data_IF_710705705596
#
_entry.id   IF_710705705596
#
_cell.length_a   1.000
_cell.length_b   1.000
_cell.length_c   1.000
_cell.angle_alpha   90.00
_cell.angle_beta   90.00
_cell.angle_gamma   90.00
#
_symmetry.space_group_name_H-M   'P 1'
#
loop_
_entity.id
_entity.type
_entity.pdbx_description
1 polymer ?
#
# COMPACT_ATOMS: atom_id res chain seq x y z
N UNK A 1 14.40 -5.15 -11.48
CA UNK A 1 13.38 -5.35 -10.32
C UNK A 1 12.18 -5.67 -11.32
N UNK A 2 11.41 -6.75 -11.59
CA UNK A 2 10.53 -7.43 -12.52
C UNK A 2 9.39 -5.92 -12.33
N UNK A 3 9.45 -5.64 -11.36
CA UNK A 3 7.64 -4.67 -11.57
C UNK A 3 7.90 -3.36 -12.80
N UNK A 4 9.85 -3.16 -12.63
CA UNK A 4 10.01 -1.89 -13.46
C UNK A 4 9.94 -2.47 -15.26
N UNK A 5 10.06 -3.63 -15.45
CA UNK A 5 10.16 -3.76 -16.86
C UNK A 5 9.16 -4.64 -17.05
N UNK A 6 7.75 -4.92 -16.11
CA UNK A 6 6.32 -5.77 -16.98
C UNK A 6 5.78 -3.87 -16.48
N UNK A 7 5.13 -3.77 -17.66
CA UNK A 7 4.31 -2.43 -18.40
C UNK A 7 2.95 -2.69 -17.15
N UNK A 8 2.61 -3.79 -16.75
CA UNK A 8 1.09 -4.49 -16.15
C UNK A 8 1.28 -4.50 -14.93
N UNK A 9 2.41 -4.69 -14.19
CA UNK A 9 2.40 -4.58 -12.76
C UNK A 9 2.60 -3.27 -12.42
N UNK A 10 2.30 -2.78 -11.44
CA UNK A 10 1.72 -1.42 -10.87
C UNK A 10 1.84 -1.94 -9.31
N UNK A 11 2.83 -0.73 -8.53
CA UNK A 11 2.36 -0.49 -6.87
C UNK A 11 2.04 0.38 -6.74
N UNK A 12 0.96 0.54 -5.81
CA UNK A 12 1.07 1.53 -5.01
C UNK A 12 1.09 2.07 -3.15
N UNK A 13 1.49 2.39 -2.58
CA UNK A 13 1.70 2.29 -1.06
C UNK A 13 1.10 4.00 -0.32
N UNK A 14 0.21 3.64 0.68
CA UNK A 14 -0.17 5.08 1.14
C UNK A 14 0.37 4.97 2.84
N UNK A 15 1.14 6.52 2.38
CA UNK A 15 1.75 5.97 4.07
C UNK A 15 1.24 6.72 4.88
N UNK A 16 1.34 6.69 6.14
CA UNK A 16 0.55 7.21 6.98
C UNK A 16 1.66 7.49 8.32
N UNK A 17 1.66 8.66 8.91
CA UNK A 17 2.28 9.35 10.15
C UNK A 17 1.84 9.38 10.86
N UNK A 18 1.40 8.49 12.03
CA UNK A 18 0.89 8.64 13.09
C UNK A 18 1.02 10.30 13.98
N UNK A 19 1.75 10.63 13.84
CA UNK A 19 2.13 12.24 14.50
C UNK A 19 1.56 13.35 13.66
N UNK A 20 0.96 13.04 12.42
CA UNK A 20 0.00 13.90 11.57
C UNK A 20 -1.56 13.26 11.50
N UNK A 21 -1.63 12.45 12.19
CA UNK A 21 -3.11 11.57 11.89
C UNK A 21 -3.05 11.96 13.22
N UNK A 22 -4.80 12.25 14.13
CA UNK A 22 -5.04 11.98 15.42
C UNK A 22 -6.58 11.14 14.56
N UNK A 23 -6.18 9.66 14.39
CA UNK A 23 -7.34 8.58 14.83
C UNK A 23 -7.07 8.14 16.08
N UNK A 24 -8.23 8.73 16.91
CA UNK A 24 -8.64 7.55 17.53
C UNK A 24 -8.56 6.54 17.95
N UNK A 25 -9.09 5.86 16.92
CA UNK A 25 -9.54 4.69 16.80
C UNK A 25 -8.63 3.68 15.43
N UNK A 26 -8.13 2.36 15.89
CA UNK A 26 -7.10 1.62 15.21
C UNK A 26 -8.30 1.32 13.37
N UNK A 27 -9.40 1.31 13.98
CA UNK A 27 -10.13 0.53 13.23
C UNK A 27 -11.05 1.61 12.03
N UNK A 28 -10.87 2.66 12.78
CA UNK A 28 -11.15 4.14 11.52
C UNK A 28 -9.89 4.27 10.82
N UNK A 29 -8.84 4.66 11.68
CA UNK A 29 -7.47 4.50 10.55
C UNK A 29 -7.17 3.84 9.59
N UNK A 30 -7.85 2.50 9.75
CA UNK A 30 -7.94 1.12 9.27
C UNK A 30 -8.67 1.97 7.45
N UNK A 31 -9.85 2.01 8.04
CA UNK A 31 -10.88 2.21 7.22
C UNK A 31 -10.52 3.48 6.14
N UNK A 32 -10.37 4.66 6.63
CA UNK A 32 -9.50 5.80 5.79
C UNK A 32 -8.57 5.73 5.61
N UNK A 33 -7.44 4.58 5.38
CA UNK A 33 -6.05 4.17 4.70
C UNK A 33 -7.02 3.33 3.49
N UNK A 34 -7.75 2.43 3.51
CA UNK A 34 -7.68 1.35 2.92
C UNK A 34 -8.58 2.12 1.41
N UNK A 35 -9.45 3.16 2.52
CA UNK A 35 -10.16 3.90 1.12
C UNK A 35 -9.53 4.87 0.11
N UNK A 36 -8.35 5.75 0.54
CA UNK A 36 -7.31 5.85 -0.07
C UNK A 36 -6.89 5.21 -1.40
N UNK A 37 -6.01 3.74 -0.69
CA UNK A 37 -5.78 2.80 -1.44
C UNK A 37 -6.64 2.38 -2.83
N UNK A 38 -7.43 2.24 -2.52
CA UNK A 38 -8.58 1.88 -3.30
C UNK A 38 -9.21 3.15 -4.42
N UNK A 39 -10.33 4.38 -3.92
CA UNK A 39 -10.74 5.18 -4.55
C UNK A 39 -9.70 5.62 -5.40
N UNK A 40 -8.73 6.22 -4.96
CA UNK A 40 -8.10 6.91 -6.66
C UNK A 40 -7.55 5.89 -7.40
N UNK A 41 -7.42 4.25 -7.17
CA UNK A 41 -7.16 3.27 -8.34
C UNK A 41 -7.86 2.55 -8.91
N UNK A 42 -8.87 2.56 -8.22
CA UNK A 42 -9.80 1.66 -9.31
C UNK A 42 -10.80 2.53 -9.81
N UNK A 43 -10.87 2.10 -11.09
CA UNK A 43 -11.67 2.58 -12.39
C UNK A 43 -12.93 1.80 -12.20
N UNK A 44 -14.32 2.73 -12.41
CA UNK A 44 -15.40 1.89 -12.30
C UNK A 44 -15.62 1.43 -13.69
N UNK A 45 -14.90 1.56 -14.55
CA UNK A 45 -15.09 0.73 -15.78
C UNK A 45 -14.63 -0.41 -15.86
N UNK A 46 -13.51 -0.56 -14.74
CA UNK A 46 -12.56 -2.11 -14.92
C UNK A 46 -13.46 -3.08 -14.12
N UNK A 47 -12.94 -4.25 -14.26
CA UNK A 47 -13.07 -5.35 -13.39
C UNK A 47 -12.46 -6.09 -12.62
N UNK A 48 -12.60 -6.21 -10.95
CA UNK A 48 -11.45 -6.15 -10.34
C UNK A 48 -11.24 -7.30 -9.35
N UNK A 49 -10.50 -8.17 -8.97
CA UNK A 49 -10.45 -9.11 -7.98
C UNK A 49 -9.60 -9.03 -7.17
N UNK A 50 -9.90 -8.80 -5.72
CA UNK A 50 -9.26 -8.05 -4.76
C UNK A 50 -8.68 -9.22 -3.74
N UNK A 51 -7.00 -9.18 -3.58
CA UNK A 51 -6.89 -10.43 -2.68
C UNK A 51 -5.79 -9.31 -1.65
N UNK A 52 -6.25 -10.04 -0.38
CA UNK A 52 -6.31 -9.14 0.77
C UNK A 52 -4.68 -9.64 1.91
N UNK A 53 -4.01 -9.76 2.33
CA UNK A 53 -3.04 -11.15 3.57
C UNK A 53 -4.21 -10.95 4.46
N UNK A 54 -4.39 -11.83 4.95
CA UNK A 54 -4.97 -12.84 6.30
C UNK A 54 -4.25 -12.07 7.22
N UNK A 55 -4.60 -11.70 8.12
CA UNK A 55 -4.65 -11.49 9.57
C UNK A 55 -4.67 -12.19 10.64
N UNK A 56 -4.75 -12.77 11.50
CA UNK A 56 -4.76 -13.61 12.59
C UNK A 56 -6.06 -13.19 13.39
N UNK A 57 -6.40 -12.30 13.70
CA UNK A 57 -7.01 -10.68 14.53
C UNK A 57 -8.04 -10.29 14.39
N UNK A 58 -8.55 -10.69 12.61
CA UNK A 58 -9.37 -9.46 12.40
C UNK A 58 -10.39 -10.12 11.38
N UNK A 59 -10.80 -11.26 11.89
CA UNK A 59 -12.15 -11.73 11.00
C UNK A 59 -13.34 -10.61 10.42
N UNK A 60 -13.24 -9.67 10.97
CA UNK A 60 -14.78 -9.01 10.63
C UNK A 60 -14.47 -7.69 9.62
N UNK A 61 -12.90 -7.33 9.50
CA UNK A 61 -12.36 -6.25 8.21
C UNK A 61 -12.84 -6.34 7.12
N UNK A 62 -12.19 -7.65 6.53
CA UNK A 62 -12.51 -8.02 5.25
C UNK A 62 -14.23 -8.02 4.75
N UNK A 63 -14.57 -8.34 5.04
CA UNK A 63 -16.14 -7.77 5.89
C UNK A 63 -16.79 -6.93 5.42
N UNK A 64 -16.27 -6.12 6.44
CA UNK A 64 -16.60 -4.36 6.39
C UNK A 64 -15.74 -3.83 5.20
N UNK A 65 -14.86 -4.09 4.85
CA UNK A 65 -14.22 -3.33 3.65
C UNK A 65 -14.76 -3.61 2.48
N UNK A 66 -15.55 -5.08 2.58
CA UNK A 66 -16.13 -5.10 1.05
C UNK A 66 -17.66 -4.61 0.98
N UNK A 67 -18.24 -4.48 2.37
CA UNK A 67 -19.25 -3.54 2.32
C UNK A 67 -18.58 -2.17 1.63
N UNK A 68 -17.88 -2.02 2.71
CA UNK A 68 -17.56 -0.24 2.55
C UNK A 68 -17.09 -0.17 0.82
N UNK A 69 -16.77 -0.87 0.18
CA UNK A 69 -16.36 -0.92 -1.22
C UNK A 69 -17.35 -0.90 -2.44
N UNK A 70 -18.16 -1.92 -2.14
CA UNK A 70 -19.76 -2.39 -2.68
C UNK A 70 -20.53 -0.95 -2.26
N UNK A 71 -21.06 -0.59 -0.90
CA UNK A 71 -21.88 0.04 -0.73
C UNK A 71 -21.80 1.37 -0.76
N UNK A 72 -20.59 1.96 -0.10
CA UNK A 72 -20.30 3.10 0.16
C UNK A 72 -19.58 3.89 -1.21
N UNK A 73 -18.63 3.23 -1.89
CA UNK A 73 -17.80 3.68 -2.88
C UNK A 73 -18.51 3.06 -4.12
N UNK A 74 -19.40 2.40 -3.77
CA UNK A 74 -20.50 2.24 -5.52
C UNK A 74 -19.52 1.51 -6.43
N UNK A 75 -18.36 0.47 -6.18
CA UNK A 75 -17.53 -0.13 -6.95
C UNK A 75 -18.45 -1.27 -7.12
N UNK A 76 -19.83 -1.66 -6.94
CA UNK A 76 -20.33 -2.99 -6.29
C UNK A 76 -20.48 -3.43 -7.72
N UNK A 77 -19.97 -3.20 -9.38
CA UNK A 77 -20.15 -3.41 -10.60
C UNK A 77 -18.83 -3.71 -11.08
N UNK A 78 -17.61 -2.91 -10.25
CA UNK A 78 -16.48 -3.14 -10.44
C UNK A 78 -15.08 -4.04 -9.83
N UNK A 79 -15.70 -4.34 -8.47
CA UNK A 79 -15.27 -5.23 -7.88
C UNK A 79 -15.95 -6.26 -7.48
N UNK A 80 -15.11 -7.47 -8.48
CA UNK A 80 -16.24 -8.76 -8.43
C UNK A 80 -15.96 -9.46 -7.36
N UNK A 81 -14.74 -9.82 -6.69
CA UNK A 81 -14.43 -10.46 -5.73
C UNK A 81 -12.83 -9.77 -4.66
N UNK A 82 -13.48 -10.31 -3.13
CA UNK A 82 -12.50 -9.78 -2.26
C UNK A 82 -12.26 -11.01 -1.49
N UNK A 83 -11.07 -11.37 -1.64
CA UNK A 83 -10.31 -12.86 -0.51
C UNK A 83 -9.90 -12.68 0.39
N UNK A 84 -9.60 -13.14 1.75
CA UNK A 84 -8.66 -13.17 2.12
C UNK A 84 -7.58 -14.61 1.55
N UNK A 85 -6.29 -14.27 1.16
CA UNK A 85 -5.10 -15.09 0.88
C UNK A 85 -3.91 -15.34 1.73
N UNK A 86 -3.40 -16.86 2.11
CA UNK A 86 -2.30 -16.36 2.61
C UNK A 86 -1.11 -16.00 1.99
N UNK A 87 -0.23 -14.70 2.71
CA UNK A 87 0.54 -13.61 1.73
C UNK A 87 1.92 -15.43 0.83
N UNK A 88 1.94 -16.23 1.87
CA UNK A 88 2.82 -17.11 1.14
C UNK A 88 2.21 -17.81 0.02
N UNK A 89 0.71 -17.91 -0.20
CA UNK A 89 0.53 -19.01 -1.74
C UNK A 89 0.58 -17.90 -3.10
N UNK A 90 0.90 -16.51 -2.92
CA UNK A 90 0.48 -15.44 -3.36
C UNK A 90 1.29 -14.18 -3.65
N UNK A 91 2.03 -14.36 -4.96
CA UNK A 91 3.25 -13.56 -5.17
C UNK A 91 3.02 -12.21 -5.53
N UNK A 92 1.92 -11.79 -5.51
CA UNK A 92 1.75 -10.34 -5.36
C UNK A 92 1.67 -9.87 -4.22
N UNK A 93 1.37 -10.58 -3.36
CA UNK A 93 1.17 -9.90 -1.81
C UNK A 93 2.91 -9.87 -1.31
N UNK A 94 3.01 -10.88 -1.73
CA UNK A 94 4.96 -11.00 -1.48
C UNK A 94 5.73 -9.77 -2.28
N UNK A 95 5.31 -9.81 -3.48
CA UNK A 95 6.27 -8.35 -3.81
C UNK A 95 5.51 -7.37 -3.26
N UNK A 96 4.53 -6.94 -2.96
CA UNK A 96 3.83 -5.85 -2.31
C UNK A 96 4.91 -5.45 -0.98
N UNK A 97 4.70 -6.51 0.26
CA UNK A 97 5.21 -7.00 1.10
C UNK A 97 6.81 -6.48 1.01
N UNK A 98 7.33 -7.07 0.32
CA UNK A 98 8.75 -6.20 0.10
C UNK A 98 8.85 -4.64 -0.42
N UNK A 99 7.98 -4.66 -1.32
CA UNK A 99 7.97 -3.19 -1.80
C UNK A 99 7.56 -1.99 0.10
N UNK A 100 6.50 -2.65 1.03
CA UNK A 100 6.27 -1.99 1.94
C UNK A 100 6.93 -1.64 2.73
N UNK A 101 8.13 -3.15 3.18
CA UNK A 101 8.96 -3.08 3.60
C UNK A 101 10.43 -2.49 3.58
N UNK A 102 10.89 -1.87 2.40
CA UNK A 102 11.79 -1.12 1.77
C UNK A 102 11.37 0.30 2.19
N UNK A 103 10.09 0.45 1.91
CA UNK A 103 9.76 1.77 1.98
C UNK A 103 9.84 2.32 3.68
N UNK A 104 8.95 1.42 4.48
CA UNK A 104 8.86 1.35 6.05
C UNK A 104 10.24 1.27 6.12
N UNK A 105 11.37 0.51 5.88
CA UNK A 105 12.46 0.64 6.35
C UNK A 105 13.25 1.75 6.10
N UNK A 106 13.30 2.62 4.78
CA UNK A 106 13.82 3.90 4.83
C UNK A 106 13.49 5.17 5.60
N UNK A 107 12.42 5.08 5.50
CA UNK A 107 11.29 6.06 6.53
C UNK A 107 11.33 5.85 8.03
N UNK A 108 11.62 4.75 8.29
CA UNK A 108 12.07 4.78 9.77
C UNK A 108 13.32 4.89 10.22
N UNK A 109 14.32 4.77 9.44
CA UNK A 109 15.98 4.67 9.61
C UNK A 109 16.21 3.43 9.89
N UNK A 110 15.68 2.58 9.64
CA UNK A 110 16.57 1.00 9.65
C UNK A 110 17.41 0.63 8.83
N UNK A 111 17.57 1.40 7.71
CA UNK A 111 18.12 0.99 7.22
C UNK A 111 20.30 1.52 7.42
N UNK A 112 20.33 2.08 8.48
CA UNK A 112 21.25 3.06 8.96
C UNK A 112 21.42 2.20 10.53
N UNK A 113 20.93 1.31 10.39
CA UNK A 113 21.18 0.60 12.13
C UNK A 113 22.39 -0.72 11.41
N UNK A 114 23.10 -0.84 12.67
CA UNK A 114 24.18 -1.93 12.87
C UNK A 114 23.13 -3.21 12.48
N UNK A 115 23.61 -3.89 12.16
CA UNK A 115 22.76 -5.12 11.80
C UNK A 115 21.75 -5.47 10.51
N UNK A 116 21.67 -4.04 10.28
CA UNK A 116 20.62 -4.04 8.88
C UNK A 116 20.67 -5.17 7.77
N UNK A 117 19.83 -6.07 7.18
CA UNK A 117 20.09 -6.97 6.44
C UNK A 117 20.50 -6.56 4.78
N UNK A 118 21.84 -7.07 4.75
CA UNK A 118 22.26 -7.21 3.22
C UNK A 118 21.04 -6.65 1.91
N UNK A 119 20.05 -8.17 2.36
CA UNK A 119 18.74 -7.94 1.03
C UNK A 119 18.15 -6.81 1.24
N UNK A 120 17.52 -6.13 2.15
CA UNK A 120 16.59 -4.58 1.90
C UNK A 120 17.54 -3.69 1.99
N UNK A 121 18.63 -3.35 2.30
CA UNK A 121 19.26 -2.42 1.67
C UNK A 121 19.60 -2.41 -0.19
N UNK A 122 19.98 -3.81 -0.23
CA UNK A 122 19.93 -3.91 -1.86
C UNK A 122 18.52 -3.78 -2.60
N UNK A 123 17.27 -3.93 -2.10
CA UNK A 123 16.35 -3.53 -2.68
C UNK A 123 15.64 -2.73 -2.59
N UNK A 124 16.37 -1.72 -1.33
CA UNK A 124 16.35 -0.26 -1.23
C UNK A 124 16.83 0.36 -2.70
N UNK A 125 18.06 0.34 -2.81
CA UNK A 125 19.03 0.57 -3.37
C UNK A 125 18.41 -0.01 -5.48
N UNK A 126 17.96 -0.72 -5.28
CA UNK A 126 17.48 -1.58 -7.10
C UNK A 126 16.30 -0.48 -7.11
N UNK A 127 15.19 -0.26 -5.97
CA UNK A 127 13.83 0.67 -6.33
C UNK A 127 14.72 2.19 -6.32
N UNK A 128 15.60 2.54 -6.08
CA UNK A 128 16.42 4.08 -6.37
C UNK A 128 16.48 4.55 -7.40
N UNK A 129 17.36 2.96 -7.80
CA UNK A 129 17.86 3.37 -9.44
C UNK A 129 16.69 3.29 -10.11
N UNK A 130 15.83 2.68 -10.22
CA UNK A 130 14.58 2.08 -10.56
C UNK A 130 13.83 3.36 -11.00
N UNK A 131 13.75 3.96 -9.99
CA UNK A 131 12.76 5.33 -9.81
C UNK A 131 13.61 6.40 -9.84
N UNK A 132 14.86 7.01 -10.07
CA UNK A 132 15.95 7.44 -10.48
C UNK A 132 15.84 8.52 -9.40
N UNK A 133 16.11 8.37 -8.02
CA UNK A 133 15.91 8.89 -6.85
C UNK A 133 17.26 8.45 -6.13
N UNK A 134 17.55 8.76 -5.01
CA UNK A 134 18.49 9.31 -4.29
C UNK A 134 17.89 8.10 -2.46
N UNK A 135 17.00 8.02 -2.50
CA UNK A 135 16.21 7.72 -1.40
C UNK A 135 14.69 7.56 -0.96
N UNK A 136 14.53 6.57 -0.65
CA UNK A 136 12.56 6.35 -0.43
C UNK A 136 12.48 6.76 0.99
N UNK A 137 13.27 7.08 1.57
CA UNK A 137 12.92 8.36 2.99
C UNK A 137 11.64 9.17 2.85
N UNK A 138 12.23 9.98 1.72
CA UNK A 138 11.22 10.75 1.38
C UNK A 138 10.23 11.00 -0.04
N UNK A 139 10.77 9.69 -0.49
CA UNK A 139 9.97 9.39 -1.79
C UNK A 139 8.48 9.48 -1.52
N UNK A 140 7.77 10.56 -2.38
CA UNK A 140 6.31 11.11 -2.62
C UNK A 140 6.15 11.19 -4.22
N UNK A 141 4.92 10.74 -4.93
CA UNK A 141 4.77 10.77 -6.07
C UNK A 141 3.23 11.66 -6.04
N UNK A 142 3.01 12.27 -7.03
CA UNK A 142 1.51 12.84 -7.62
C UNK A 142 0.44 11.59 -7.81
N UNK A 143 -0.64 11.91 -7.12
CA UNK A 143 -1.67 10.97 -7.85
C UNK A 143 -1.33 10.95 -8.70
N UNK A 144 -1.38 10.82 -10.20
CA UNK A 144 -1.37 10.39 -11.17
C UNK A 144 -0.01 9.29 -12.22
N UNK A 145 0.70 9.57 -10.59
CA UNK A 145 1.76 8.35 -10.88
C UNK A 145 1.38 7.27 -11.06
N UNK A 146 1.59 6.16 -12.53
CA UNK A 146 0.42 4.95 -12.63
C UNK A 146 1.69 3.49 -11.84
N UNK A 147 3.35 4.03 -12.11
CA UNK A 147 4.26 2.47 -11.97
C UNK A 147 4.06 2.04 -10.95
N UNK A 148 4.66 3.41 -9.80
CA UNK A 148 5.03 3.05 -8.39
C UNK A 148 4.79 4.58 -7.69
N UNK A 149 3.76 4.82 -7.15
CA UNK A 149 2.62 5.20 -6.23
C UNK A 149 2.84 4.98 -5.21
N UNK A 150 3.79 6.26 -4.59
CA UNK A 150 3.74 6.73 -2.90
C UNK A 150 2.79 7.36 -2.57
N UNK A 151 1.77 7.56 -2.06
CA UNK A 151 1.37 8.87 -1.65
C UNK A 151 1.18 8.85 -0.02
N UNK A 152 1.42 10.35 0.47
CA UNK A 152 1.40 10.30 2.01
C UNK A 152 -0.36 11.19 2.16
N UNK A 153 -1.21 10.45 3.40
CA UNK A 153 -1.98 10.63 3.51
C UNK A 153 -1.61 11.54 5.01
N UNK A 154 -1.93 12.52 4.85
CA UNK A 154 -1.97 13.68 5.90
C UNK A 154 -3.67 14.17 6.40
N UNK A 155 -3.35 13.24 7.43
CA UNK A 155 -4.90 13.54 8.13
C UNK A 155 -5.41 15.14 7.99
N UNK A 156 -6.64 15.86 7.98
CA UNK A 156 -6.80 16.62 8.28
C UNK A 156 -6.69 17.43 9.83
N UNK A 157 -5.66 18.18 10.18
CA UNK A 157 -5.60 18.61 11.19
C UNK A 157 -7.04 20.04 11.23
N UNK A 158 -7.65 19.22 12.39
CA UNK A 158 -9.13 20.32 12.93
C UNK A 158 -8.15 21.76 12.94
N UNK A 159 -8.53 22.69 12.84
CA UNK A 159 -7.75 24.10 12.69
C UNK A 159 -8.73 24.37 13.97
#
# INVERSE_FOLDING_TARGET
LPIFSNPELRFRAVVVSRRETNFDDTEEMFQKVYYQVFNNWLDRRDSYRLFIDRRIDERDRVDTLRRCLIDTFQFGNSVKFVEEVESHENDLIQLADLFIGALAASRNGHLQLEGSSAAKLQICRDICQNLNTSTLASYETWPSEQKFNVFHFRGRRNM
#
